data_IF_683598618330
#
_entry.id   IF_683598618330
#
_cell.length_a   1.000
_cell.length_b   1.000
_cell.length_c   1.000
_cell.angle_alpha   90.00
_cell.angle_beta   90.00
_cell.angle_gamma   90.00
#
_symmetry.space_group_name_H-M   'P 1'
#
loop_
_entity.id
_entity.type
_entity.pdbx_description
1 polymer ?
#
# COMPACT_ATOMS: atom_id res chain seq x y z
N UNK A 1 14.37 2.64 -1.63
CA UNK A 1 13.24 1.68 -1.16
C UNK A 1 11.92 1.58 -1.92
N UNK A 2 11.36 2.60 -1.94
CA UNK A 2 10.25 2.46 -2.91
C UNK A 2 10.84 1.73 -4.04
N UNK A 3 11.78 2.21 -5.25
CA UNK A 3 12.02 2.11 -6.45
C UNK A 3 12.58 0.90 -6.41
N UNK A 4 12.98 -0.43 -4.97
CA UNK A 4 13.46 -1.68 -5.61
C UNK A 4 12.62 -2.58 -4.85
N UNK A 5 11.54 -2.10 -3.83
CA UNK A 5 10.12 -2.77 -3.36
C UNK A 5 8.88 -2.40 -3.88
N UNK A 6 8.69 -1.31 -4.31
CA UNK A 6 7.04 -1.22 -4.99
C UNK A 6 7.25 -0.58 -6.46
N UNK A 7 8.28 0.16 -6.81
CA UNK A 7 8.16 0.77 -8.25
C UNK A 7 7.94 -0.66 -9.34
N UNK A 8 8.08 -1.33 -9.18
CA UNK A 8 8.03 -2.62 -10.31
C UNK A 8 6.17 -3.00 -10.65
N UNK A 9 5.86 -2.34 -9.45
CA UNK A 9 4.67 -3.01 -9.42
C UNK A 9 3.40 -1.64 -9.04
N UNK A 10 4.02 -0.82 -8.48
CA UNK A 10 3.25 0.75 -8.38
C UNK A 10 3.66 2.00 -9.13
N UNK A 11 2.80 2.42 -9.65
CA UNK A 11 3.05 4.11 -9.44
C UNK A 11 2.24 5.48 -8.96
N UNK A 12 2.88 6.46 -8.95
CA UNK A 12 1.80 7.05 -8.26
C UNK A 12 0.58 7.77 -8.88
N UNK A 13 0.59 7.51 -9.89
CA UNK A 13 -1.01 8.24 -10.62
C UNK A 13 -1.82 6.94 -11.43
N UNK A 14 -1.07 5.82 -11.93
CA UNK A 14 -1.59 5.19 -12.95
C UNK A 14 -1.68 3.57 -12.32
N UNK A 15 -2.93 2.88 -12.11
CA UNK A 15 -2.83 1.32 -12.01
C UNK A 15 -1.58 0.77 -12.76
N UNK A 16 -1.27 -0.60 -12.15
CA UNK A 16 -0.12 -1.61 -13.10
C UNK A 16 -0.60 -2.63 -12.27
N UNK A 17 0.49 -3.66 -12.40
CA UNK A 17 0.37 -5.03 -11.56
C UNK A 17 -0.09 -4.40 -9.82
N UNK A 18 0.12 -3.13 -9.43
CA UNK A 18 -0.07 -2.47 -8.16
C UNK A 18 -1.42 -1.29 -8.44
N UNK A 19 -2.25 -1.30 -7.43
CA UNK A 19 -3.30 0.06 -7.85
C UNK A 19 -2.33 1.30 -7.54
N UNK A 20 -2.56 2.50 -7.79
CA UNK A 20 -1.69 3.98 -7.96
C UNK A 20 -1.98 4.54 -6.51
N UNK A 21 -1.02 4.87 -6.11
CA UNK A 21 -0.42 5.47 -4.90
C UNK A 21 -0.83 6.74 -4.22
N UNK A 22 -1.27 7.47 -5.05
CA UNK A 22 -1.53 9.15 -5.10
C UNK A 22 -2.78 9.13 -3.96
N UNK A 23 -3.02 9.94 -3.16
CA UNK A 23 -3.95 10.00 -2.28
C UNK A 23 -4.11 8.51 -1.08
N UNK A 24 -3.10 8.55 -1.15
CA UNK A 24 -2.62 6.80 -0.17
C UNK A 24 -3.52 6.88 1.39
N UNK A 25 -2.77 8.41 1.77
CA UNK A 25 -3.53 7.99 3.37
C UNK A 25 -4.92 8.44 3.42
N UNK A 26 -5.56 8.09 4.73
CA UNK A 26 -6.66 8.37 5.17
C UNK A 26 -7.61 7.90 4.02
N UNK A 27 -7.47 6.82 2.59
CA UNK A 27 -8.14 6.06 1.71
C UNK A 27 -8.71 5.08 2.35
N UNK A 28 -9.63 4.70 2.46
CA UNK A 28 -9.85 3.02 2.35
C UNK A 28 -9.48 1.88 1.51
N UNK A 29 -9.44 0.80 2.14
CA UNK A 29 -8.51 -0.27 1.25
C UNK A 29 -9.59 -0.21 0.01
N UNK A 30 -8.47 -0.98 -1.20
CA UNK A 30 -9.43 -1.59 -2.32
C UNK A 30 -10.54 -0.38 -3.06
N UNK A 31 -10.03 1.20 -3.24
CA UNK A 31 -10.26 2.17 -3.59
C UNK A 31 -10.48 2.64 -4.72
N UNK A 32 -9.12 2.56 -5.25
CA UNK A 32 -8.85 3.52 -6.23
C UNK A 32 -9.33 2.64 -7.45
N UNK A 33 -10.00 3.49 -8.43
CA UNK A 33 -10.96 3.11 -9.38
C UNK A 33 -9.91 2.50 -10.70
N UNK A 34 -11.19 1.34 -11.13
CA UNK A 34 -10.23 0.78 -12.03
C UNK A 34 -9.23 -0.12 -12.22
N UNK A 35 -8.94 -0.85 -10.27
CA UNK A 35 -7.99 -1.82 -10.04
C UNK A 35 -8.82 -3.23 -9.51
N UNK A 36 -8.66 -3.96 -10.10
CA UNK A 36 -8.87 -5.54 -9.28
C UNK A 36 -8.21 -5.78 -8.11
N UNK A 37 -8.95 -5.73 -6.80
CA UNK A 37 -8.67 -5.62 -5.68
C UNK A 37 -8.81 -7.49 -5.59
N UNK A 38 -8.31 -7.94 -4.63
CA UNK A 38 -8.34 -9.59 -4.35
C UNK A 38 -9.61 -9.12 -3.43
N UNK A 39 -10.98 -10.16 -2.59
CA UNK A 39 -11.90 -10.20 -2.38
C UNK A 39 -11.37 -9.69 -0.33
N UNK A 40 -10.39 -10.43 0.18
CA UNK A 40 -9.28 -9.91 0.85
C UNK A 40 -9.34 -8.86 1.66
N UNK A 41 -8.37 -8.11 0.66
CA UNK A 41 -8.18 -6.89 0.56
C UNK A 41 -9.53 -5.92 0.81
N UNK A 42 -10.42 -6.46 -0.06
CA UNK A 42 -11.44 -5.68 -0.23
C UNK A 42 -12.44 -5.05 1.10
N UNK A 43 -12.17 -6.93 1.84
CA UNK A 43 -13.25 -7.44 3.08
C UNK A 43 -12.46 -6.68 4.81
N UNK A 44 -11.35 -6.35 4.37
CA UNK A 44 -10.56 -5.95 5.13
C UNK A 44 -11.08 -4.49 5.52
N UNK A 45 -11.73 -3.67 4.91
CA UNK A 45 -12.24 -2.53 5.23
C UNK A 45 -11.01 -1.30 6.47
N UNK A 46 -9.77 -0.89 5.85
CA UNK A 46 -9.20 -0.69 6.74
C UNK A 46 -8.73 0.80 5.94
N UNK A 47 -9.02 1.93 6.66
CA UNK A 47 -8.24 3.22 6.40
C UNK A 47 -6.94 3.63 6.60
N UNK A 48 -5.78 3.61 5.36
CA UNK A 48 -4.53 3.66 5.51
C UNK A 48 -4.17 4.65 6.25
N UNK A 49 -3.67 4.46 7.29
CA UNK A 49 -2.84 5.61 8.44
C UNK A 49 -0.97 5.09 8.58
N UNK A 50 -0.71 5.59 8.79
CA UNK A 50 0.90 5.16 8.94
C UNK A 50 0.84 3.69 9.98
N UNK A 51 0.10 3.42 11.00
CA UNK A 51 -0.12 2.23 11.75
C UNK A 51 -0.53 1.44 10.87
N UNK A 52 -1.37 1.40 9.88
CA UNK A 52 -1.85 0.37 9.33
C UNK A 52 -1.28 -0.19 8.40
N UNK A 53 -0.60 0.87 7.47
CA UNK A 53 0.23 0.49 6.64
C UNK A 53 1.74 -0.08 7.08
N UNK A 54 2.17 0.22 8.62
CA UNK A 54 2.91 -0.48 9.27
C UNK A 54 2.64 -1.72 9.35
N UNK A 55 1.62 -2.22 9.68
CA UNK A 55 0.83 -3.90 10.03
C UNK A 55 0.50 -4.28 8.50
N UNK A 56 0.13 -3.59 7.44
CA UNK A 56 -0.07 -3.97 6.20
C UNK A 56 1.58 -4.71 5.58
N UNK A 57 1.96 -3.42 5.80
CA UNK A 57 4.10 -3.93 4.95
C UNK A 57 4.67 -4.96 6.51
N UNK A 58 4.14 -5.14 7.53
CA UNK A 58 5.31 -6.23 8.16
C UNK A 58 5.03 -7.43 7.63
N UNK A 59 3.40 -7.92 7.55
CA UNK A 59 2.90 -9.34 7.07
C UNK A 59 1.55 -9.13 6.38
N UNK A 60 1.26 -8.86 5.33
CA UNK A 60 0.11 -8.73 4.19
C UNK A 60 -0.71 -10.04 4.59
N UNK A 61 -0.13 -10.75 4.41
CA UNK A 61 -0.88 -12.36 4.55
C UNK A 61 -1.85 -12.57 6.12
N UNK A 62 -1.34 -11.89 7.09
CA UNK A 62 -1.48 -11.99 8.33
C UNK A 62 -2.78 -10.64 8.52
N UNK A 63 -2.50 -9.73 7.46
CA UNK A 63 -3.46 -8.43 7.91
C UNK A 63 -4.58 -8.99 6.99
N UNK A 64 -4.57 -9.70 5.88
CA UNK A 64 -5.70 -10.09 4.72
C UNK A 64 -5.68 -10.90 4.29
N UNK A 65 -6.21 -12.62 4.66
CA UNK A 65 -5.52 -13.64 4.47
C UNK A 65 -6.27 -13.94 2.58
N UNK A 66 -5.50 -14.17 2.26
CA UNK A 66 -5.55 -14.00 0.62
C UNK A 66 -5.65 -13.03 -0.50
N UNK A 67 -4.45 -12.37 0.19
CA UNK A 67 -4.39 -10.71 -0.36
C UNK A 67 -3.44 -11.10 -2.04
N UNK A 68 -3.22 -10.72 -2.67
CA UNK A 68 -2.70 -10.51 -3.94
C UNK A 68 -1.29 -9.78 -4.39
N UNK A 69 -0.97 -9.09 -3.04
CA UNK A 69 0.83 -8.42 -3.09
C UNK A 69 1.42 -9.28 -2.22
N UNK A 70 2.34 -10.09 -3.28
CA UNK A 70 3.40 -10.12 -2.54
C UNK A 70 4.72 -10.11 -2.15
N UNK A 71 4.49 -8.86 -1.55
CA UNK A 71 6.11 -7.64 -0.98
C UNK A 71 5.93 -8.13 0.64
N UNK A 72 6.45 -8.05 1.53
CA UNK A 72 6.40 -7.71 2.69
C UNK A 72 7.75 -7.15 3.13
N UNK A 73 8.02 -6.18 4.49
CA UNK A 73 9.00 -5.52 4.53
C UNK A 73 9.06 -6.02 6.63
N UNK A 74 9.62 -7.01 6.74
CA UNK A 74 9.51 -7.50 8.11
C UNK A 74 10.26 -6.34 8.93
N UNK A 75 11.79 -5.71 8.61
CA UNK A 75 12.51 -4.77 9.09
C UNK A 75 11.91 -3.62 9.86
N UNK A 76 11.86 -3.47 10.74
CA UNK A 76 10.80 -1.82 11.34
C UNK A 76 11.38 -0.60 10.78
N UNK A 77 12.55 -0.40 10.82
CA UNK A 77 13.45 0.72 10.56
C UNK A 77 13.25 0.81 9.02
N UNK A 78 13.38 -0.05 8.38
CA UNK A 78 13.24 -0.13 6.79
C UNK A 78 11.63 0.47 6.43
N UNK A 79 10.60 -0.34 6.93
CA UNK A 79 9.04 0.25 7.00
C UNK A 79 8.81 1.59 7.64
N UNK A 80 9.58 2.10 8.46
CA UNK A 80 9.23 3.30 9.06
C UNK A 80 9.73 4.15 7.81
N UNK A 81 11.07 3.96 7.16
CA UNK A 81 11.49 4.66 6.29
C UNK A 81 10.59 4.66 4.38
N UNK A 82 10.21 3.72 4.51
CA UNK A 82 9.08 3.31 3.59
C UNK A 82 7.66 4.59 3.69
N UNK A 83 7.12 3.91 4.70
CA UNK A 83 6.01 4.89 5.22
C UNK A 83 6.14 6.20 5.33
N UNK A 84 7.36 6.83 5.72
CA UNK A 84 7.31 8.03 5.77
C UNK A 84 7.70 8.92 4.26
N UNK A 85 8.40 8.13 3.38
CA UNK A 85 8.54 8.21 2.08
C UNK A 85 6.83 8.24 1.00
N UNK A 86 6.28 7.16 1.32
CA UNK A 86 5.09 7.17 1.15
C UNK A 86 4.09 8.32 1.25
N UNK A 87 4.01 8.59 2.46
CA UNK A 87 3.48 9.44 2.98
C UNK A 87 3.65 11.47 2.31
N UNK A 88 4.67 11.21 2.18
CA UNK A 88 5.22 12.21 1.35
C UNK A 88 5.34 12.59 -0.50
N UNK A 89 5.31 11.24 -1.24
CA UNK A 89 5.44 10.66 -2.52
C UNK A 89 3.20 11.07 -2.67
N UNK A 90 2.91 10.08 -1.82
CA UNK A 90 1.58 10.21 -2.45
C UNK A 90 0.63 11.58 -2.14
N UNK A 91 1.25 12.71 -0.97
CA UNK A 91 0.00 13.31 -0.72
C UNK A 91 -0.47 14.07 -2.27
N UNK A 92 -2.13 14.39 -2.32
CA UNK A 92 -2.48 15.01 -3.46
C UNK A 92 -1.80 15.68 -3.96
N UNK A 93 -2.07 16.19 -5.47
CA UNK A 93 -1.18 17.01 -5.82
C UNK A 93 -2.33 18.25 -6.11
N UNK A 94 -1.41 19.81 -5.70
CA UNK A 94 -1.92 20.56 -5.47
C UNK A 94 -2.26 21.55 -6.17
#
# INVERSE_FOLDING_TARGET
MYQGRCAACHSLDHNGVGPAHRGLFGRLSAQVPGFGYSDALRAARQVWTEESLNRWLADPEKFAPGQRMGVSVPDAQERAHLIAYLKQATAPAK
#
